data_IF_605833065097
#
_entry.id   IF_605833065097
#
_cell.length_a   1.000
_cell.length_b   1.000
_cell.length_c   1.000
_cell.angle_alpha   90.00
_cell.angle_beta   90.00
_cell.angle_gamma   90.00
#
_symmetry.space_group_name_H-M   'P 1'
#
loop_
_entity.id
_entity.type
_entity.pdbx_description
1 polymer ?
#
# COMPACT_ATOMS: atom_id res chain seq x y z
N UNK A 1 15.99 -2.45 -14.78
CA UNK A 1 15.27 -3.41 -13.94
C UNK A 1 13.91 -2.85 -13.52
N UNK A 2 13.27 -2.12 -14.43
CA UNK A 2 11.97 -1.53 -14.15
C UNK A 2 10.85 -2.39 -14.72
N UNK A 3 10.86 -3.67 -14.36
CA UNK A 3 9.83 -4.61 -14.84
C UNK A 3 9.00 -5.14 -13.69
N UNK A 4 8.04 -6.01 -14.00
CA UNK A 4 7.18 -6.59 -12.99
C UNK A 4 6.43 -7.80 -13.54
N UNK A 5 5.53 -8.35 -12.73
CA UNK A 5 4.76 -9.52 -13.12
C UNK A 5 3.75 -9.16 -14.20
N UNK A 6 4.19 -9.19 -15.46
CA UNK A 6 3.32 -8.86 -16.58
C UNK A 6 2.04 -9.69 -16.54
N UNK A 7 1.00 -9.18 -17.20
CA UNK A 7 -0.28 -9.89 -17.22
C UNK A 7 -1.36 -9.16 -16.46
N UNK A 8 -1.42 -7.84 -16.64
CA UNK A 8 -2.41 -7.02 -15.95
C UNK A 8 -3.16 -6.14 -16.94
N UNK A 9 -2.44 -5.22 -17.57
CA UNK A 9 -3.03 -4.30 -18.54
C UNK A 9 -2.47 -4.56 -19.93
N UNK A 10 -3.21 -4.12 -20.95
CA UNK A 10 -2.80 -4.29 -22.33
C UNK A 10 -1.89 -3.15 -22.78
N UNK A 11 -2.25 -1.93 -22.40
CA UNK A 11 -1.46 -0.75 -22.75
C UNK A 11 -1.08 0.05 -21.51
N UNK A 12 -2.09 0.41 -20.71
CA UNK A 12 -1.85 1.17 -19.49
C UNK A 12 -0.80 0.50 -18.61
N UNK A 13 0.10 1.29 -18.07
CA UNK A 13 1.16 0.77 -17.20
C UNK A 13 0.75 0.86 -15.73
N UNK A 14 -0.30 0.12 -15.37
CA UNK A 14 -0.78 0.11 -14.00
C UNK A 14 -0.03 -0.91 -13.16
N UNK A 15 0.39 -1.99 -13.79
CA UNK A 15 1.12 -3.05 -13.09
C UNK A 15 2.27 -2.47 -12.28
N UNK A 16 2.87 -1.39 -12.78
CA UNK A 16 3.98 -0.73 -12.11
C UNK A 16 3.50 0.06 -10.91
N UNK A 17 2.33 0.67 -11.05
CA UNK A 17 1.74 1.48 -9.98
C UNK A 17 1.17 0.59 -8.87
N UNK A 18 0.66 -0.57 -9.26
CA UNK A 18 0.09 -1.51 -8.31
C UNK A 18 1.05 -1.80 -7.16
N UNK A 19 2.34 -1.73 -7.46
CA UNK A 19 3.37 -1.98 -6.45
C UNK A 19 3.62 -0.74 -5.61
N UNK A 20 3.47 0.42 -6.23
CA UNK A 20 3.68 1.69 -5.53
C UNK A 20 2.69 1.85 -4.36
N UNK A 21 1.41 1.72 -4.67
CA UNK A 21 0.37 1.84 -3.65
C UNK A 21 0.67 0.92 -2.46
N UNK A 22 1.25 -0.23 -2.75
CA UNK A 22 1.58 -1.20 -1.70
C UNK A 22 2.61 -0.63 -0.74
N UNK A 23 3.77 -0.25 -1.27
CA UNK A 23 4.84 0.31 -0.45
C UNK A 23 4.43 1.68 0.10
N UNK A 24 3.44 2.30 -0.52
CA UNK A 24 2.97 3.60 -0.09
C UNK A 24 2.24 3.50 1.25
N UNK A 25 1.42 2.47 1.39
CA UNK A 25 0.66 2.24 2.62
C UNK A 25 1.55 1.67 3.71
N UNK A 26 2.51 0.83 3.32
CA UNK A 26 3.42 0.21 4.25
C UNK A 26 4.14 1.25 5.10
N UNK A 27 4.42 2.40 4.50
CA UNK A 27 5.10 3.49 5.19
C UNK A 27 4.11 4.33 5.99
N UNK A 28 2.90 4.46 5.46
CA UNK A 28 1.86 5.25 6.12
C UNK A 28 1.41 4.57 7.41
N UNK A 29 1.28 3.26 7.37
CA UNK A 29 0.86 2.49 8.54
C UNK A 29 1.97 2.43 9.59
N UNK A 30 3.15 2.00 9.15
CA UNK A 30 4.29 1.89 10.05
C UNK A 30 4.68 3.26 10.62
N UNK A 31 4.24 4.31 9.95
CA UNK A 31 4.53 5.68 10.39
C UNK A 31 3.89 5.96 11.75
N UNK A 32 2.56 5.90 11.80
CA UNK A 32 1.84 6.14 13.03
C UNK A 32 1.43 4.83 13.70
N UNK A 33 0.81 3.94 12.92
CA UNK A 33 0.37 2.65 13.43
C UNK A 33 1.57 1.78 13.82
N UNK A 34 2.72 2.07 13.22
CA UNK A 34 3.93 1.32 13.49
C UNK A 34 3.67 -0.19 13.44
N UNK A 35 2.82 -0.60 12.51
CA UNK A 35 2.48 -2.01 12.36
C UNK A 35 2.11 -2.33 10.91
N UNK A 36 2.53 -3.50 10.44
CA UNK A 36 2.24 -3.92 9.08
C UNK A 36 0.93 -4.71 9.01
N UNK A 37 0.46 -4.96 7.80
CA UNK A 37 -0.78 -5.70 7.59
C UNK A 37 -0.49 -7.18 7.36
N UNK A 38 -1.55 -7.98 7.34
CA UNK A 38 -1.42 -9.42 7.12
C UNK A 38 -0.88 -9.72 5.73
N UNK A 39 -1.23 -8.86 4.77
CA UNK A 39 -0.79 -9.03 3.39
C UNK A 39 0.63 -8.52 3.21
N UNK A 40 1.03 -7.59 4.09
CA UNK A 40 2.38 -7.01 4.03
C UNK A 40 3.43 -8.09 4.22
N UNK A 41 4.55 -7.97 3.48
CA UNK A 41 5.65 -8.92 3.55
C UNK A 41 6.41 -8.84 4.87
N UNK A 42 7.30 -9.80 5.12
CA UNK A 42 8.07 -9.80 6.35
C UNK A 42 8.91 -8.57 6.50
N UNK A 43 8.62 -7.78 7.54
CA UNK A 43 9.36 -6.55 7.81
C UNK A 43 9.13 -6.08 9.24
N UNK A 44 7.97 -5.46 9.48
CA UNK A 44 7.63 -4.97 10.79
C UNK A 44 7.04 -6.07 11.67
N UNK A 45 7.09 -5.87 12.99
CA UNK A 45 6.56 -6.84 13.96
C UNK A 45 5.04 -6.92 13.92
N UNK A 46 4.52 -8.12 13.70
CA UNK A 46 3.08 -8.33 13.65
C UNK A 46 2.42 -7.97 14.97
N UNK A 47 1.52 -6.98 14.93
CA UNK A 47 0.82 -6.54 16.12
C UNK A 47 -0.48 -7.32 16.31
N UNK A 48 -1.01 -7.29 17.53
CA UNK A 48 -2.24 -7.99 17.85
C UNK A 48 -3.36 -7.61 16.88
N UNK A 49 -4.33 -8.52 16.70
CA UNK A 49 -5.47 -8.30 15.80
C UNK A 49 -6.42 -7.23 16.33
N UNK A 50 -6.63 -7.22 17.64
CA UNK A 50 -7.52 -6.25 18.26
C UNK A 50 -7.08 -4.82 17.94
N UNK A 51 -5.77 -4.59 18.00
CA UNK A 51 -5.22 -3.27 17.71
C UNK A 51 -4.95 -3.09 16.22
N UNK A 52 -4.63 -4.20 15.56
CA UNK A 52 -4.35 -4.16 14.12
C UNK A 52 -5.57 -3.69 13.34
N UNK A 53 -6.72 -4.28 13.63
CA UNK A 53 -7.96 -3.91 12.96
C UNK A 53 -8.49 -2.58 13.47
N UNK A 54 -8.28 -2.32 14.75
CA UNK A 54 -8.74 -1.07 15.37
C UNK A 54 -7.93 0.11 14.83
N UNK A 55 -6.66 -0.13 14.51
CA UNK A 55 -5.79 0.91 13.99
C UNK A 55 -5.87 0.99 12.48
N UNK A 56 -6.04 -0.16 11.84
CA UNK A 56 -6.14 -0.21 10.38
C UNK A 56 -7.40 0.48 9.89
N UNK A 57 -8.49 0.32 10.63
CA UNK A 57 -9.76 0.94 10.27
C UNK A 57 -9.58 2.42 9.98
N UNK A 58 -9.14 3.18 11.00
CA UNK A 58 -8.92 4.63 10.87
C UNK A 58 -7.72 4.95 9.99
N UNK A 59 -6.71 4.08 10.04
CA UNK A 59 -5.50 4.28 9.24
C UNK A 59 -5.84 4.43 7.76
N UNK A 60 -6.54 3.46 7.21
CA UNK A 60 -6.93 3.49 5.80
C UNK A 60 -7.96 4.58 5.54
N UNK A 61 -8.97 4.64 6.41
CA UNK A 61 -10.02 5.65 6.27
C UNK A 61 -9.44 7.06 6.35
N UNK A 62 -8.24 7.16 6.91
CA UNK A 62 -7.59 8.46 7.05
C UNK A 62 -6.75 8.77 5.81
N UNK A 63 -5.86 7.85 5.45
CA UNK A 63 -5.00 8.03 4.29
C UNK A 63 -5.81 8.05 3.01
N UNK A 64 -6.96 7.37 3.02
CA UNK A 64 -7.83 7.31 1.86
C UNK A 64 -8.51 8.65 1.61
N UNK A 65 -8.69 9.42 2.68
CA UNK A 65 -9.33 10.73 2.57
C UNK A 65 -8.28 11.83 2.36
N UNK A 66 -7.24 11.80 3.18
CA UNK A 66 -6.17 12.79 3.08
C UNK A 66 -5.13 12.37 2.05
N UNK A 67 -4.51 11.22 2.27
CA UNK A 67 -3.50 10.70 1.37
C UNK A 67 -4.14 10.15 0.10
N UNK A 68 -4.79 11.01 -0.66
CA UNK A 68 -5.46 10.61 -1.89
C UNK A 68 -4.50 10.72 -3.08
N UNK A 69 -3.87 11.87 -3.22
CA UNK A 69 -2.93 12.10 -4.32
C UNK A 69 -1.50 11.77 -3.89
N UNK A 70 -1.20 12.00 -2.62
CA UNK A 70 0.13 11.73 -2.08
C UNK A 70 0.54 10.29 -2.36
N UNK A 71 -0.44 9.41 -2.49
CA UNK A 71 -0.18 8.00 -2.76
C UNK A 71 -0.21 7.72 -4.26
N UNK A 72 0.16 8.72 -5.05
CA UNK A 72 0.18 8.58 -6.50
C UNK A 72 1.56 8.14 -6.99
N UNK A 73 1.56 7.37 -8.08
CA UNK A 73 2.81 6.88 -8.65
C UNK A 73 2.86 7.15 -10.15
N UNK A 74 4.08 7.25 -10.69
CA UNK A 74 4.26 7.50 -12.11
C UNK A 74 4.51 6.20 -12.87
N UNK A 75 4.31 6.24 -14.19
CA UNK A 75 4.51 5.07 -15.03
C UNK A 75 5.94 4.53 -14.87
N UNK A 76 6.13 3.26 -15.27
CA UNK A 76 7.44 2.60 -15.18
C UNK A 76 8.44 3.16 -16.19
N UNK A 77 9.71 2.83 -15.99
CA UNK A 77 10.76 3.32 -16.88
C UNK A 77 10.42 3.00 -18.34
N UNK A 78 10.55 4.02 -19.19
CA UNK A 78 10.25 3.86 -20.62
C UNK A 78 11.52 3.94 -21.45
#
# INVERSE_FOLDING_TARGET
>A
SCKATTGDSEFYDTYSITACRIDCETRYLVENCNCRMVHMPGDAPYCTPEQYKECADPALDFLVEKDNEYCVCEMPCN
#
